data_IF_061191994307
#
_entry.id   IF_061191994307
#
_cell.length_a   1.000
_cell.length_b   1.000
_cell.length_c   1.000
_cell.angle_alpha   90.00
_cell.angle_beta   90.00
_cell.angle_gamma   90.00
#
_symmetry.space_group_name_H-M   'P 1'
#
loop_
_entity.id
_entity.type
_entity.pdbx_description
1 polymer ?
#
# COMPACT_ATOMS: atom_id res chain seq x y z
N UNK A 1 -9.54 7.91 6.06
CA UNK A 1 -8.99 7.65 4.39
C UNK A 1 -8.55 5.87 4.50
N UNK A 2 -9.05 5.46 3.31
CA UNK A 2 -8.69 3.93 2.78
C UNK A 2 -6.76 4.30 2.57
N UNK A 3 -6.11 2.93 3.05
CA UNK A 3 -4.93 3.29 2.34
C UNK A 3 -4.23 2.07 2.05
N UNK A 4 -3.67 2.34 1.13
CA UNK A 4 -3.30 0.85 0.74
C UNK A 4 -1.74 0.90 0.58
N UNK A 5 -1.15 -0.08 0.77
CA UNK A 5 0.05 -0.54 0.88
C UNK A 5 0.38 -1.24 0.09
N UNK A 6 1.57 -0.90 -0.88
CA UNK A 6 1.98 -2.03 -1.71
C UNK A 6 3.15 -2.56 -1.19
N UNK A 7 3.55 -4.04 -1.62
CA UNK A 7 5.39 -4.75 -1.26
C UNK A 7 5.23 -5.40 -2.46
N UNK A 8 6.77 -5.87 -2.21
CA UNK A 8 6.98 -6.85 -3.26
C UNK A 8 7.83 -8.05 -2.17
N UNK A 9 7.45 -8.71 -2.80
CA UNK A 9 7.97 -10.25 -1.99
C UNK A 9 9.11 -10.71 -2.44
N UNK A 10 10.33 -10.77 -2.47
CA UNK A 10 11.34 -11.87 -2.63
C UNK A 10 11.86 -12.90 -1.99
N UNK A 11 12.84 -13.48 -2.73
CA UNK A 11 13.79 -14.49 -2.44
C UNK A 11 14.96 -13.65 -0.91
N UNK A 12 15.97 -14.53 -0.24
CA UNK A 12 16.74 -13.88 0.38
C UNK A 12 18.37 -13.56 -0.28
N UNK A 13 18.54 -14.09 -2.02
CA UNK A 13 19.66 -14.03 -2.88
C UNK A 13 19.94 -12.66 -3.40
N UNK A 14 21.23 -12.42 -3.63
CA UNK A 14 21.13 -11.32 -4.43
C UNK A 14 21.75 -11.37 -6.11
N UNK A 15 21.26 -11.34 -7.61
CA UNK A 15 20.02 -9.79 -7.54
C UNK A 15 19.09 -10.68 -6.83
N UNK A 16 18.17 -9.52 -6.64
CA UNK A 16 17.01 -9.75 -5.78
C UNK A 16 15.58 -10.35 -7.02
N UNK A 17 15.30 -11.82 -6.72
CA UNK A 17 14.07 -12.16 -7.16
C UNK A 17 12.96 -12.44 -6.74
N UNK A 18 11.66 -12.48 -7.23
CA UNK A 18 10.37 -13.19 -6.87
C UNK A 18 10.64 -14.40 -6.74
N UNK A 19 10.27 -15.00 -5.41
CA UNK A 19 9.96 -16.08 -4.77
C UNK A 19 9.41 -16.93 -5.61
N UNK A 20 9.73 -18.37 -5.15
CA UNK A 20 7.87 -18.86 -5.92
C UNK A 20 7.13 -19.56 -5.16
N UNK A 21 6.06 -18.70 -5.94
CA UNK A 21 4.92 -19.62 -5.20
C UNK A 21 4.79 -20.89 -4.86
N UNK A 22 3.51 -21.50 -4.21
CA UNK A 22 3.23 -22.87 -4.23
C UNK A 22 3.20 -23.70 -5.48
N UNK A 23 3.05 -23.11 -6.72
CA UNK A 23 3.22 -24.05 -7.63
C UNK A 23 4.64 -24.19 -7.79
N UNK A 24 5.57 -23.96 -7.47
CA UNK A 24 7.32 -23.70 -7.81
C UNK A 24 7.23 -23.14 -8.89
N UNK A 25 6.99 -21.88 -8.89
CA UNK A 25 7.14 -20.99 -10.25
C UNK A 25 7.01 -19.66 -9.61
N UNK A 26 8.14 -18.80 -10.16
CA UNK A 26 7.98 -17.48 -10.14
C UNK A 26 7.24 -16.63 -10.59
N UNK A 27 6.36 -15.59 -10.18
CA UNK A 27 5.83 -14.55 -10.67
C UNK A 27 6.97 -13.37 -11.51
N UNK A 28 6.70 -13.18 -12.77
CA UNK A 28 7.52 -12.68 -13.27
C UNK A 28 7.18 -11.08 -13.56
N UNK A 29 5.86 -10.93 -13.29
CA UNK A 29 5.37 -9.64 -13.10
C UNK A 29 4.25 -9.27 -14.67
N UNK A 30 3.26 -8.15 -14.64
CA UNK A 30 2.29 -8.45 -15.60
C UNK A 30 1.18 -9.25 -15.22
N UNK A 31 0.77 -9.45 -13.91
CA UNK A 31 -0.46 -10.16 -13.59
C UNK A 31 -1.01 -9.33 -12.73
N UNK A 32 -1.17 -8.03 -13.29
CA UNK A 32 -2.05 -7.06 -12.30
C UNK A 32 -3.22 -7.44 -11.80
N UNK A 33 -4.35 -7.61 -10.87
CA UNK A 33 -5.54 -8.33 -10.53
C UNK A 33 -5.66 -9.79 -10.50
N UNK A 34 -4.88 -10.68 -10.79
CA UNK A 34 -4.55 -11.86 -11.24
C UNK A 34 -5.00 -12.54 -9.78
N UNK A 35 -5.89 -12.86 -9.55
CA UNK A 35 -6.34 -13.99 -8.35
C UNK A 35 -5.57 -15.31 -8.19
N UNK A 36 -5.37 -16.08 -9.52
CA UNK A 36 -4.15 -17.19 -9.42
C UNK A 36 -2.39 -16.51 -8.96
N UNK A 37 -2.29 -15.41 -9.04
CA UNK A 37 -1.11 -14.73 -8.98
C UNK A 37 -1.07 -14.46 -7.15
N UNK A 38 -2.37 -14.43 -6.60
CA UNK A 38 -2.30 -14.23 -5.28
C UNK A 38 -2.54 -15.47 -4.65
N UNK A 39 -3.15 -16.39 -5.16
CA UNK A 39 -3.03 -18.15 -4.49
C UNK A 39 -1.83 -18.50 -4.68
N UNK A 40 -0.48 -18.16 -5.19
CA UNK A 40 0.78 -18.03 -4.98
C UNK A 40 1.44 -18.30 -4.10
N UNK A 41 0.55 -17.48 -3.17
CA UNK A 41 1.06 -17.20 -1.78
C UNK A 41 -0.06 -17.17 -0.87
N UNK A 42 -0.78 -18.04 -1.00
CA UNK A 42 -1.92 -18.52 -0.02
C UNK A 42 -1.55 -18.34 1.65
N UNK A 43 -0.62 -19.21 1.32
CA UNK A 43 -0.28 -19.70 3.30
C UNK A 43 0.56 -18.03 4.03
N UNK A 44 0.95 -18.08 2.81
CA UNK A 44 1.86 -16.48 3.49
C UNK A 44 0.62 -15.10 3.36
N UNK A 45 -0.39 -14.91 2.64
CA UNK A 45 -1.48 -14.34 2.75
C UNK A 45 -2.21 -14.98 4.40
N UNK A 46 -2.97 -15.64 4.34
CA UNK A 46 -3.51 -16.32 5.77
C UNK A 46 -2.74 -16.00 7.04
N UNK A 47 -1.44 -16.30 6.85
CA UNK A 47 -0.67 -15.50 7.92
C UNK A 47 -0.65 -14.59 8.41
N UNK A 48 -1.10 -13.37 7.39
CA UNK A 48 -1.13 -11.95 7.38
C UNK A 48 -2.35 -12.02 8.07
N UNK A 49 -3.13 -12.18 7.10
CA UNK A 49 -4.96 -12.05 8.02
C UNK A 49 -4.66 -12.60 9.24
N UNK A 50 -4.85 -13.49 9.78
CA UNK A 50 -4.40 -14.07 10.94
C UNK A 50 -3.59 -13.51 11.86
N UNK A 51 -2.56 -13.19 11.38
CA UNK A 51 -1.91 -11.95 12.41
C UNK A 51 -2.19 -10.53 12.49
N UNK A 52 -2.92 -10.03 11.55
CA UNK A 52 -3.60 -8.81 11.51
C UNK A 52 -4.72 -8.76 12.35
N UNK A 53 -5.79 -9.91 12.59
CA UNK A 53 -6.90 -10.04 12.76
C UNK A 53 -6.55 -10.05 14.22
N UNK A 54 -5.88 -10.36 14.73
CA UNK A 54 -5.03 -10.69 16.26
C UNK A 54 -4.65 -9.67 17.21
N UNK A 55 -4.13 -8.30 16.19
CA UNK A 55 -3.90 -7.08 16.48
C UNK A 55 -4.86 -6.45 16.43
N UNK A 56 -5.94 -6.33 15.83
CA UNK A 56 -7.06 -5.62 15.56
C UNK A 56 -7.17 -4.83 14.18
N UNK A 57 -6.12 -5.17 13.04
CA UNK A 57 -5.70 -4.47 12.18
C UNK A 57 -7.17 -5.03 11.30
N UNK A 58 -7.98 -4.07 11.11
CA UNK A 58 -8.73 -4.67 9.59
C UNK A 58 -8.03 -4.87 8.16
N UNK A 59 -8.07 -5.66 7.56
CA UNK A 59 -7.78 -5.58 5.70
C UNK A 59 -9.00 -5.01 5.43
N UNK A 60 -9.02 -4.38 3.98
CA UNK A 60 -10.37 -4.08 3.19
C UNK A 60 -10.06 -5.42 2.44
N UNK A 61 -8.74 -4.97 1.60
CA UNK A 61 -8.93 -5.89 0.30
C UNK A 61 -7.41 -6.28 -0.33
N UNK A 62 -7.14 -7.04 -1.11
CA UNK A 62 -6.13 -7.79 -1.10
C UNK A 62 -5.95 -7.46 -2.90
N UNK A 63 -4.89 -7.20 -3.84
CA UNK A 63 -4.55 -7.13 -5.05
C UNK A 63 -3.50 -7.39 -5.22
N UNK A 64 -3.35 -8.18 -6.39
CA UNK A 64 -1.88 -8.73 -6.95
C UNK A 64 -1.51 -7.72 -8.42
N UNK A 65 -0.63 -6.99 -7.85
CA UNK A 65 -0.23 -5.78 -8.24
C UNK A 65 0.40 -5.92 -9.84
N UNK A 66 1.25 -5.07 -10.68
CA UNK A 66 2.03 -5.62 -11.92
C UNK A 66 3.07 -5.71 -11.62
N UNK A 67 4.15 -5.39 -10.07
CA UNK A 67 5.53 -5.98 -10.14
C UNK A 67 5.61 -7.31 -10.01
N UNK A 68 6.45 -7.61 -10.34
CA UNK A 68 6.90 -9.24 -9.96
C UNK A 68 6.68 -9.49 -7.91
N UNK A 69 5.89 -10.58 -8.20
CA UNK A 69 5.46 -11.26 -6.71
C UNK A 69 4.94 -9.44 -5.96
N UNK A 70 4.28 -8.81 -6.81
CA UNK A 70 4.12 -7.52 -6.15
C UNK A 70 2.42 -7.68 -5.27
N UNK A 71 2.34 -7.35 -3.76
CA UNK A 71 0.91 -7.56 -3.85
C UNK A 71 0.28 -5.73 -2.79
N UNK A 72 -0.59 -5.50 -3.06
CA UNK A 72 -1.01 -4.44 -2.68
C UNK A 72 -2.28 -4.48 -1.57
N UNK A 73 -2.44 -3.96 -0.14
CA UNK A 73 -3.61 -4.24 0.76
C UNK A 73 -3.69 -2.99 1.40
N UNK A 74 -4.96 -3.18 1.42
CA UNK A 74 -5.86 -1.80 1.35
C UNK A 74 -6.60 -2.19 2.84
N UNK A 75 -6.49 -1.22 4.02
CA UNK A 75 -6.56 -1.27 5.26
C UNK A 75 -7.94 -0.28 4.99
N UNK A 76 -8.82 -0.47 6.08
CA UNK A 76 -10.08 0.04 6.04
C UNK A 76 -9.77 1.38 6.70
N UNK A 77 -10.70 2.34 6.34
CA UNK A 77 -10.93 3.67 6.74
C UNK A 77 -11.16 3.68 8.23
N UNK A 78 -10.41 4.89 8.78
CA UNK A 78 -10.53 4.95 10.25
C UNK A 78 -9.77 6.54 10.75
N UNK A 79 -10.34 6.59 11.79
CA UNK A 79 -9.26 7.78 12.62
C UNK A 79 -7.76 7.77 11.74
N UNK A 80 -7.42 9.21 11.28
CA UNK A 80 -6.44 9.37 10.77
C UNK A 80 -4.85 8.88 11.45
N UNK A 81 -4.58 9.25 12.99
CA UNK A 81 -3.88 9.16 13.84
C UNK A 81 -3.46 7.55 14.24
N UNK A 82 -4.64 6.90 14.43
CA UNK A 82 -4.59 5.42 14.69
C UNK A 82 -5.00 4.92 13.26
N UNK A 83 -4.79 5.17 12.34
CA UNK A 83 -4.86 4.18 10.82
C UNK A 83 -3.07 4.63 10.90
N UNK A 84 -2.48 5.42 10.79
CA UNK A 84 -1.33 6.02 10.68
C UNK A 84 -0.05 4.64 11.65
N UNK A 85 -0.38 4.69 13.21
CA UNK A 85 -0.03 3.69 13.97
C UNK A 85 -0.26 2.53 13.48
N UNK A 86 -1.32 1.88 13.22
CA UNK A 86 -2.42 0.31 12.27
C UNK A 86 -1.09 0.22 11.12
N UNK A 87 -0.97 1.19 10.33
CA UNK A 87 -0.03 0.99 8.88
C UNK A 87 1.38 0.60 9.51
N UNK A 88 1.95 1.07 10.46
CA UNK A 88 3.26 0.90 11.10
C UNK A 88 3.46 -0.46 11.62
N UNK A 89 2.24 -0.87 12.69
CA UNK A 89 2.15 -2.23 13.21
C UNK A 89 2.27 -3.16 11.79
N UNK A 90 1.16 -2.97 11.18
CA UNK A 90 0.98 -3.67 9.45
C UNK A 90 2.12 -3.75 8.77
N UNK A 91 2.77 -3.12 8.56
CA UNK A 91 4.57 -3.52 7.70
C UNK A 91 5.08 -4.21 8.34
N UNK A 92 4.84 -4.16 10.22
CA UNK A 92 6.32 -4.79 10.83
C UNK A 92 5.45 -6.55 10.95
N UNK A 93 4.17 -6.48 10.98
CA UNK A 93 3.26 -7.84 10.57
C UNK A 93 3.64 -8.94 9.55
N UNK A 94 3.84 -7.94 8.31
CA UNK A 94 3.59 -8.42 6.54
C UNK A 94 5.16 -8.55 6.97
N UNK A 95 6.56 -8.24 7.12
CA UNK A 95 7.82 -8.18 7.41
C UNK A 95 8.00 -10.02 7.80
N UNK A 96 7.38 -10.03 9.72
CA UNK A 96 7.29 -11.17 10.47
C UNK A 96 6.85 -12.08 9.65
N UNK A 97 5.81 -12.14 8.89
CA UNK A 97 4.88 -13.18 8.59
C UNK A 97 5.74 -13.93 6.86
N UNK A 98 6.37 -12.88 6.42
CA UNK A 98 7.16 -13.53 5.24
C UNK A 98 8.51 -14.26 5.55
N UNK A 99 9.03 -13.60 6.47
CA UNK A 99 10.12 -14.32 7.18
C UNK A 99 10.02 -15.66 8.02
N UNK A 100 8.57 -15.82 8.46
CA UNK A 100 8.58 -17.28 9.03
C UNK A 100 8.24 -18.17 7.93
N UNK A 101 7.58 -17.77 6.83
CA UNK A 101 7.85 -18.57 5.04
C UNK A 101 9.19 -17.88 3.94
N UNK A 102 10.27 -18.08 5.29
CA UNK A 102 11.50 -17.71 4.25
C UNK A 102 11.91 -16.89 3.21
N UNK A 103 10.72 -15.93 2.90
CA UNK A 103 10.77 -15.03 2.29
C UNK A 103 10.98 -13.22 2.90
N UNK A 104 11.31 -12.50 1.88
CA UNK A 104 11.33 -11.16 2.26
C UNK A 104 9.85 -10.26 2.15
N UNK A 105 9.59 -9.26 2.87
CA UNK A 105 8.45 -8.48 2.31
C UNK A 105 8.69 -6.92 1.86
N UNK A 106 9.09 -6.52 1.39
CA UNK A 106 9.70 -4.70 1.74
C UNK A 106 9.01 -4.03 0.69
N UNK A 107 8.64 -3.17 1.17
CA UNK A 107 8.10 -1.76 1.04
C UNK A 107 9.20 -0.68 0.57
N UNK A 108 10.25 -1.17 -0.17
CA UNK A 108 10.99 0.19 -0.92
C UNK A 108 10.54 1.05 -1.73
N UNK A 109 10.31 2.24 -2.11
CA UNK A 109 9.66 2.34 -3.50
C UNK A 109 10.03 1.87 -4.78
N UNK A 110 11.56 1.56 -4.85
CA UNK A 110 11.76 0.83 -6.19
C UNK A 110 12.72 -0.01 -5.61
N UNK A 111 12.08 -1.49 -5.33
CA UNK A 111 13.20 -2.53 -5.16
C UNK A 111 13.61 -3.12 -6.31
N UNK A 112 12.96 -3.16 -7.53
CA UNK A 112 13.52 -3.56 -8.75
C UNK A 112 13.67 -2.50 -9.62
N UNK A 113 15.06 -2.46 -10.11
CA UNK A 113 15.41 -1.48 -11.71
C UNK A 113 14.78 -2.36 -12.88
N UNK A 114 13.63 -1.36 -13.51
CA UNK A 114 12.93 -1.84 -14.63
C UNK A 114 11.79 -2.47 -14.12
N UNK A 115 11.41 -2.57 -12.66
CA UNK A 115 10.34 -3.14 -12.71
C UNK A 115 8.88 -2.08 -11.98
N UNK A 116 8.06 -2.09 -11.75
CA UNK A 116 7.13 -1.24 -10.86
C UNK A 116 7.92 -0.70 -9.83
N UNK A 117 7.59 0.32 -9.48
CA UNK A 117 7.55 0.74 -8.06
C UNK A 117 6.58 0.48 -7.07
N UNK A 118 6.87 0.84 -5.37
CA UNK A 118 5.27 0.74 -4.61
C UNK A 118 5.25 1.49 -4.43
N UNK A 119 3.68 2.08 -4.20
CA UNK A 119 3.43 3.20 -3.50
C UNK A 119 2.91 3.43 -2.24
N UNK A 120 2.18 4.01 -1.57
CA UNK A 120 1.43 3.94 -0.41
C UNK A 120 0.42 5.19 -0.78
N UNK A 121 -0.82 4.53 -1.07
CA UNK A 121 -2.23 5.19 -1.84
C UNK A 121 -3.02 5.53 -0.40
N UNK A 122 -3.17 7.02 -0.30
CA UNK A 122 -4.06 7.53 1.18
C UNK A 122 -5.20 8.01 0.94
N UNK A 123 -6.21 7.62 0.22
CA UNK A 123 -7.73 8.42 0.25
C UNK A 123 -8.33 8.76 1.15
N UNK A 124 -8.37 10.06 0.84
CA UNK A 124 -8.82 11.52 2.32
C UNK A 124 -10.48 11.51 2.01
N UNK A 125 -11.48 11.83 2.89
CA UNK A 125 -12.70 12.58 2.91
C UNK A 125 -12.41 13.43 4.34
N UNK A 126 -13.31 14.42 4.38
CA UNK A 126 -13.55 14.89 5.34
C UNK A 126 -14.81 14.87 5.49
N UNK A 127 -15.74 15.22 6.65
CA UNK A 127 -16.79 14.95 6.94
C UNK A 127 -17.21 16.17 8.38
N UNK A 128 -18.38 16.70 8.11
CA UNK A 128 -18.80 17.27 8.97
C UNK A 128 -19.19 16.82 10.39
N UNK A 129 -18.71 16.91 12.12
CA UNK A 129 -18.69 16.66 13.00
C UNK A 129 -20.45 16.14 13.00
N UNK A 130 -21.25 17.12 12.85
CA UNK A 130 -22.80 17.18 13.59
C UNK A 130 -23.51 16.57 13.00
N UNK A 131 -23.61 16.55 11.35
CA UNK A 131 -24.06 15.99 10.25
C UNK A 131 -23.67 14.70 9.38
N UNK A 132 -22.36 14.56 9.76
CA UNK A 132 -21.71 13.55 8.78
C UNK A 132 -21.34 13.89 7.60
N UNK A 133 -22.20 14.74 6.83
CA UNK A 133 -22.04 15.46 5.54
C UNK A 133 -20.71 15.03 5.12
N UNK A 134 -20.14 15.10 4.06
CA UNK A 134 -18.60 14.81 3.23
C UNK A 134 -18.73 16.35 2.82
N UNK A 135 -17.62 17.26 3.32
CA UNK A 135 -17.78 18.47 3.16
C UNK A 135 -16.98 18.40 1.20
N UNK A 136 -16.35 17.97 1.05
CA UNK A 136 -15.90 17.99 -0.15
C UNK A 136 -16.88 17.62 -1.38
N UNK A 137 -18.53 17.81 -1.37
CA UNK A 137 -19.18 17.39 -2.21
C UNK A 137 -20.42 18.34 -1.86
N UNK A 138 -20.59 18.98 -3.01
CA UNK A 138 -21.70 19.41 -2.90
C UNK A 138 -23.50 18.42 -2.91
N UNK A 139 -24.73 19.04 -2.08
CA UNK A 139 -25.57 18.28 -2.70
C UNK A 139 -25.95 17.45 -3.97
N UNK A 140 -25.61 17.83 -4.90
CA UNK A 140 -25.66 17.93 -6.16
C UNK A 140 -24.75 16.36 -6.54
N UNK A 141 -23.93 16.44 -6.02
CA UNK A 141 -22.58 15.83 -5.79
C UNK A 141 -21.69 16.19 -6.94
N UNK A 142 -21.26 17.59 -7.23
CA UNK A 142 -20.68 18.11 -7.76
C UNK A 142 -19.12 18.58 -6.47
N UNK A 143 -18.15 19.26 -6.73
CA UNK A 143 -16.80 19.24 -6.32
C UNK A 143 -17.37 20.62 -5.13
N UNK A 144 -16.93 20.44 -4.01
CA UNK A 144 -17.38 21.66 -3.36
C UNK A 144 -16.58 22.69 -3.42
N UNK A 145 -16.75 23.90 -2.96
CA UNK A 145 -15.19 25.10 -2.68
C UNK A 145 -14.51 24.69 -2.30
N UNK A 146 -14.57 24.08 -0.88
CA UNK A 146 -13.60 22.89 0.38
C UNK A 146 -12.94 22.13 -0.51
N UNK A 147 -13.36 21.45 -1.00
CA UNK A 147 -12.38 20.40 -2.14
C UNK A 147 -11.09 21.20 -2.77
N UNK A 148 -11.53 22.42 -3.39
CA UNK A 148 -10.76 23.00 -4.37
C UNK A 148 -9.73 23.64 -3.47
N UNK A 149 -9.89 24.06 -2.29
CA UNK A 149 -9.35 25.23 -1.21
C UNK A 149 -8.39 23.83 -0.43
N UNK A 150 -9.09 22.40 -0.29
CA UNK A 150 -7.76 21.21 -0.29
C UNK A 150 -7.11 21.23 -1.34
N UNK A 151 -7.37 21.03 -2.71
CA UNK A 151 -6.35 20.45 -3.57
C UNK A 151 -5.46 21.79 -4.07
N UNK A 152 -5.37 23.28 -3.58
CA UNK A 152 -4.86 24.10 -3.55
C UNK A 152 -3.94 24.00 -2.59
N UNK A 153 -3.96 23.84 -1.48
CA UNK A 153 -3.17 23.64 -0.22
C UNK A 153 -2.29 22.58 -0.13
N UNK A 154 -2.91 20.60 -1.03
CA UNK A 154 -1.81 19.66 -1.68
C UNK A 154 -0.94 20.51 -2.37
N UNK A 155 -0.99 21.27 -3.53
CA UNK A 155 0.14 21.90 -4.48
C UNK A 155 0.31 22.54 -3.86
N UNK A 156 0.41 23.40 -2.52
CA UNK A 156 1.44 24.83 -2.10
C UNK A 156 2.31 23.70 -1.14
N UNK A 157 1.86 22.89 -0.45
CA UNK A 157 2.52 22.36 0.62
C UNK A 157 2.99 20.98 0.56
N UNK A 158 3.01 20.70 -0.28
CA UNK A 158 3.11 18.88 -0.35
C UNK A 158 4.81 18.82 -1.19
N UNK A 159 4.77 20.15 -2.10
CA UNK A 159 5.83 20.00 -2.36
C UNK A 159 7.50 20.58 -1.46
N UNK A 160 6.91 20.71 -0.41
CA UNK A 160 7.41 22.09 0.74
C UNK A 160 7.48 20.29 1.41
N UNK A 161 6.94 19.67 1.50
CA UNK A 161 6.96 18.48 2.65
C UNK A 161 7.36 17.16 1.84
N UNK A 162 7.54 17.23 1.10
CA UNK A 162 8.43 16.03 0.14
C UNK A 162 8.81 15.00 0.58
N UNK A 163 10.03 15.91 1.99
CA UNK A 163 11.00 14.92 2.51
C UNK A 163 10.31 14.37 3.39
N UNK A 164 9.57 14.23 4.03
CA UNK A 164 8.84 13.41 4.92
C UNK A 164 8.24 12.17 4.24
N UNK A 165 7.52 12.79 2.91
CA UNK A 165 6.82 12.05 1.83
C UNK A 165 7.39 10.55 1.35
N UNK A 166 8.86 11.24 1.08
CA UNK A 166 9.71 10.75 0.35
C UNK A 166 11.42 10.87 0.65
N UNK A 167 11.63 10.25 2.18
CA UNK A 167 12.22 10.60 2.90
C UNK A 167 14.10 9.04 2.21
N UNK A 168 13.77 8.72 1.47
CA UNK A 168 14.97 8.09 1.09
C UNK A 168 15.03 8.57 -0.49
N UNK A 169 16.63 8.47 -0.81
CA UNK A 169 17.04 8.18 -2.35
C UNK A 169 16.36 7.26 -3.42
N UNK A 170 15.81 6.43 -2.83
CA UNK A 170 14.92 5.19 -3.69
C UNK A 170 13.89 5.83 -3.63
N UNK A 171 13.60 6.45 -3.14
CA UNK A 171 11.90 6.95 -3.52
C UNK A 171 12.09 7.84 -4.72
N UNK A 172 12.74 8.56 -5.03
CA UNK A 172 12.70 9.33 -5.87
C UNK A 172 12.95 8.53 -7.36
N UNK A 173 13.22 7.30 -7.28
CA UNK A 173 13.39 6.23 -8.56
C UNK A 173 11.95 5.97 -9.26
N UNK A 174 11.29 5.95 -8.42
CA UNK A 174 10.06 5.55 -8.33
C UNK A 174 8.37 6.33 -9.02
N UNK A 175 9.10 7.47 -8.73
CA UNK A 175 8.65 8.69 -9.90
C UNK A 175 8.11 8.44 -10.86
N UNK A 176 6.90 8.36 -11.13
CA UNK A 176 6.23 8.18 -12.74
C UNK A 176 6.36 9.60 -13.58
N UNK A 177 6.14 10.34 -12.67
CA UNK A 177 6.25 11.62 -13.82
C UNK A 177 6.31 13.09 -12.70
N UNK A 178 7.70 13.40 -12.60
CA UNK A 178 7.82 14.93 -12.41
C UNK A 178 7.76 15.71 -13.15
#
# INVERSE_FOLDING_TARGET
GLVGSEMCIRDRDYPLHPPKGRSGRSILGGQGYSIAGINEFDELIDDIYHFSEKQGLEIDTLIHEEGPAQLEINLRHGDPIELADQVFMFKRTIREAALKHGIYATFMAKPMQGQPGSAMHIHQSVVEVETGRNIFSNPDGSASKEFFHFIGGMQTYVPKTLAMMAPYVNSYLSLIHI
#
